data_IF_448431361080
#
_entry.id   IF_448431361080
#
_cell.length_a   1.000
_cell.length_b   1.000
_cell.length_c   1.000
_cell.angle_alpha   90.00
_cell.angle_beta   90.00
_cell.angle_gamma   90.00
#
_symmetry.space_group_name_H-M   'P 1'
#
loop_
_entity.id
_entity.type
_entity.pdbx_description
1 polymer ?
#
# COMPACT_ATOMS: atom_id res chain seq x y z
N UNK A 1 -9.34 5.15 5.71
CA UNK A 1 -9.17 4.32 4.58
C UNK A 1 -8.36 2.91 4.58
N UNK A 2 -6.89 2.50 4.21
CA UNK A 2 -6.07 1.80 4.19
C UNK A 2 -6.26 0.68 4.91
N UNK A 3 -6.58 0.75 6.61
CA UNK A 3 -7.33 -0.08 7.31
C UNK A 3 -8.84 -0.76 6.77
N UNK A 4 -9.33 -0.05 5.98
CA UNK A 4 -10.66 -0.65 5.41
C UNK A 4 -10.21 -1.65 4.55
N UNK A 5 -9.33 -1.04 3.73
CA UNK A 5 -9.30 -1.58 2.77
C UNK A 5 -8.47 -2.95 2.80
N UNK A 6 -7.75 -2.95 3.95
CA UNK A 6 -6.94 -3.51 4.38
C UNK A 6 -8.01 -5.00 5.15
N UNK A 7 -8.65 -4.77 5.54
CA UNK A 7 -9.80 -5.76 6.22
C UNK A 7 -10.77 -6.37 5.38
N UNK A 8 -10.54 -5.74 3.96
CA UNK A 8 -11.54 -6.10 2.86
C UNK A 8 -10.48 -7.11 1.98
N UNK A 9 -9.41 -7.11 1.53
CA UNK A 9 -8.68 -8.07 1.03
C UNK A 9 -7.87 -8.96 1.82
N UNK A 10 -8.58 -9.15 3.11
CA UNK A 10 -8.02 -10.28 4.06
C UNK A 10 -9.22 -11.15 4.43
N UNK A 11 -8.80 -12.44 4.47
CA UNK A 11 -9.73 -13.68 4.91
C UNK A 11 -8.94 -15.08 4.72
N UNK A 12 -9.28 -15.67 5.66
CA UNK A 12 -8.97 -16.97 5.30
C UNK A 12 -7.30 -17.61 5.24
N UNK A 13 -7.09 -16.96 6.19
CA UNK A 13 -4.95 -17.15 6.58
C UNK A 13 -4.51 -16.55 5.12
N UNK A 14 -4.86 -15.57 4.15
CA UNK A 14 -5.02 -14.43 3.45
C UNK A 14 -4.82 -13.08 3.69
N UNK A 15 -3.58 -12.05 3.49
CA UNK A 15 -4.26 -10.71 3.58
C UNK A 15 -3.20 -10.31 4.47
N UNK A 16 -3.38 -9.21 5.16
CA UNK A 16 -2.63 -8.29 6.06
C UNK A 16 -2.91 -8.30 7.75
N UNK A 17 -1.80 -8.99 8.45
CA UNK A 17 -2.24 -8.37 9.27
C UNK A 17 -1.14 -7.18 10.04
N UNK A 18 -1.72 -6.98 10.82
CA UNK A 18 -0.91 -5.37 11.68
C UNK A 18 -0.35 -6.06 12.39
N UNK A 19 0.88 -5.39 12.85
CA UNK A 19 1.89 -6.25 14.02
C UNK A 19 2.33 -5.20 14.69
N UNK A 20 2.62 -3.63 14.43
CA UNK A 20 2.65 -2.87 14.85
C UNK A 20 2.28 -1.88 14.43
N UNK A 21 1.74 -0.71 15.32
CA UNK A 21 1.03 0.49 14.70
C UNK A 21 1.19 1.73 15.99
N UNK A 22 2.33 2.47 15.75
CA UNK A 22 2.56 3.09 17.13
C UNK A 22 2.90 4.47 16.63
N UNK A 23 3.07 6.00 17.45
CA UNK A 23 3.69 6.90 17.13
C UNK A 23 5.47 6.60 17.08
N UNK A 24 6.41 6.88 16.66
CA UNK A 24 7.45 6.92 16.43
C UNK A 24 8.55 8.12 15.88
N UNK A 25 9.81 8.47 16.44
CA UNK A 25 10.30 9.02 16.16
C UNK A 25 11.43 9.03 14.83
N UNK A 26 11.38 9.01 13.48
CA UNK A 26 12.64 9.37 13.16
C UNK A 26 13.78 9.89 12.75
N UNK A 27 15.19 9.25 13.11
CA UNK A 27 16.62 9.82 13.31
C UNK A 27 16.66 11.02 12.13
N UNK A 28 16.33 10.77 10.87
CA UNK A 28 16.14 11.98 9.58
C UNK A 28 15.04 13.26 9.47
N UNK A 29 14.11 12.34 10.19
CA UNK A 29 12.42 12.82 9.72
C UNK A 29 11.94 13.24 10.66
N UNK A 30 11.82 13.37 12.04
CA UNK A 30 11.32 13.47 13.35
C UNK A 30 10.17 12.78 13.68
N UNK A 31 9.14 13.29 14.23
CA UNK A 31 8.47 12.62 14.82
C UNK A 31 6.75 12.25 13.63
N UNK A 32 6.53 10.83 13.68
CA UNK A 32 5.50 10.18 12.80
C UNK A 32 4.67 8.84 13.48
N UNK A 33 4.53 8.55 12.48
CA UNK A 33 3.73 6.77 12.85
C UNK A 33 4.73 5.64 12.36
N UNK A 34 4.86 5.06 12.88
CA UNK A 34 5.44 3.62 12.45
C UNK A 34 4.75 2.62 12.59
N UNK A 35 4.49 2.13 10.95
CA UNK A 35 3.56 1.05 11.19
C UNK A 35 4.33 -0.77 10.56
N UNK A 36 4.27 -1.99 11.32
CA UNK A 36 4.49 -2.94 10.70
C UNK A 36 3.99 -3.71 10.41
N UNK A 37 3.39 -4.62 9.45
CA UNK A 37 2.61 -5.63 8.81
C UNK A 37 3.75 -6.57 8.40
N UNK A 38 2.64 -7.86 8.24
CA UNK A 38 2.82 -9.11 7.62
C UNK A 38 2.25 -9.20 6.40
N UNK A 39 2.30 -9.73 5.50
CA UNK A 39 0.72 -9.78 4.18
C UNK A 39 1.36 -11.04 3.52
N UNK A 40 0.22 -12.26 4.14
CA UNK A 40 0.22 -13.23 3.42
C UNK A 40 -0.42 -13.22 2.23
N UNK A 41 0.54 -13.84 1.09
CA UNK A 41 0.24 -13.71 -0.12
C UNK A 41 -0.17 -15.50 -1.00
N UNK A 42 0.40 -16.16 -0.10
CA UNK A 42 0.52 -17.46 -0.98
C UNK A 42 -0.08 -18.29 -1.78
N UNK A 43 -1.66 -17.22 -1.72
CA UNK A 43 -2.68 -17.84 -2.54
C UNK A 43 -2.66 -16.96 -3.93
N UNK A 44 -1.86 -15.52 -3.66
CA UNK A 44 -2.40 -15.02 -4.83
C UNK A 44 -1.08 -14.95 -5.75
N UNK A 45 0.14 -15.50 -5.35
CA UNK A 45 1.44 -15.56 -6.39
C UNK A 45 1.09 -16.56 -7.31
N UNK A 46 1.63 -15.65 -8.98
CA UNK A 46 1.83 -16.85 -9.76
C UNK A 46 2.67 -18.29 -9.76
N UNK A 47 1.52 -19.52 -10.49
CA UNK A 47 2.36 -20.31 -10.59
C UNK A 47 3.92 -20.39 -10.45
N UNK A 48 4.52 -19.49 -11.62
CA UNK A 48 6.15 -19.88 -11.53
C UNK A 48 6.61 -19.36 -10.52
N UNK A 49 6.03 -18.28 -9.73
CA UNK A 49 6.39 -17.47 -8.81
C UNK A 49 6.56 -18.50 -7.20
N UNK A 50 5.28 -19.45 -6.81
CA UNK A 50 5.55 -20.41 -5.99
C UNK A 50 6.37 -21.98 -6.18
N UNK A 51 7.28 -21.60 -7.47
CA UNK A 51 8.28 -22.58 -7.25
C UNK A 51 9.66 -22.13 -6.48
N UNK A 52 9.61 -20.55 -5.83
CA UNK A 52 11.04 -20.47 -5.29
C UNK A 52 10.36 -19.79 -3.87
N UNK A 53 9.34 -19.60 -3.55
CA UNK A 53 8.71 -19.15 -2.43
C UNK A 53 8.26 -20.29 -1.74
N UNK A 54 8.60 -20.26 -0.32
CA UNK A 54 8.19 -21.55 0.68
C UNK A 54 6.67 -21.66 1.00
N UNK A 55 6.56 -22.67 1.17
CA UNK A 55 5.02 -23.26 1.27
C UNK A 55 4.12 -22.03 2.13
N UNK A 56 4.77 -21.40 3.00
CA UNK A 56 4.36 -20.44 3.78
C UNK A 56 4.77 -18.59 4.01
N UNK A 57 4.73 -18.01 3.12
CA UNK A 57 4.89 -16.88 2.47
C UNK A 57 4.33 -15.58 3.23
N UNK A 58 5.22 -14.73 3.65
CA UNK A 58 4.66 -13.42 3.81
C UNK A 58 5.29 -12.78 3.80
N UNK A 59 5.30 -11.23 2.82
CA UNK A 59 6.76 -10.23 2.91
C UNK A 59 6.24 -9.58 4.54
N UNK A 60 6.88 -8.87 5.28
CA UNK A 60 7.30 -7.91 6.10
C UNK A 60 7.32 -6.02 5.48
N UNK A 61 5.83 -5.80 5.67
CA UNK A 61 6.19 -4.11 5.37
C UNK A 61 6.34 -3.35 6.43
N UNK A 62 7.24 -2.53 6.54
CA UNK A 62 7.34 -1.27 7.92
C UNK A 62 7.50 0.04 6.99
N UNK A 63 7.04 1.04 7.48
CA UNK A 63 6.65 1.62 6.90
C UNK A 63 6.19 3.06 8.29
N UNK A 64 7.01 4.04 7.87
CA UNK A 64 7.22 5.15 8.88
C UNK A 64 6.27 6.66 8.06
N UNK A 65 5.54 6.87 8.46
CA UNK A 65 4.78 8.49 7.89
C UNK A 65 4.59 9.03 8.91
N UNK A 66 5.38 10.06 8.02
CA UNK A 66 5.64 11.57 8.90
C UNK A 66 5.11 12.75 7.68
N UNK A 67 3.77 12.52 7.30
CA UNK A 67 2.63 13.27 6.63
C UNK A 67 3.40 14.60 6.27
N UNK A 68 3.80 15.60 5.44
CA UNK A 68 3.50 14.77 3.56
C UNK A 68 4.77 14.21 2.95
N UNK A 69 5.61 13.68 3.68
CA UNK A 69 6.15 12.78 3.45
C UNK A 69 6.34 11.00 4.11
N UNK A 70 6.09 10.20 3.52
CA UNK A 70 6.38 8.22 3.73
C UNK A 70 7.51 7.68 3.37
N UNK A 71 7.68 6.88 4.23
CA UNK A 71 9.25 5.79 3.66
C UNK A 71 8.14 4.45 3.89
N UNK A 72 8.46 3.47 2.97
CA UNK A 72 7.68 2.21 2.93
C UNK A 72 9.05 1.49 2.62
N UNK A 73 8.79 0.15 2.69
CA UNK A 73 9.97 -1.07 2.87
C UNK A 73 9.38 -1.57 3.03
N UNK A 74 9.31 -2.99 2.03
CA UNK A 74 8.91 -4.10 2.33
C UNK A 74 9.76 -5.25 1.69
N UNK A 75 10.33 -6.50 2.61
CA UNK A 75 10.97 -6.88 2.32
C UNK A 75 10.53 -8.63 2.71
N UNK A 76 11.37 -9.49 2.19
CA UNK A 76 10.73 -11.30 2.07
C UNK A 76 12.41 -11.99 1.37
N UNK A 77 13.10 -12.29 2.41
CA UNK A 77 14.27 -13.12 2.53
C UNK A 77 15.03 -12.06 1.81
N UNK A 78 17.22 -11.84 2.14
CA UNK A 78 17.77 -11.00 1.78
C UNK A 78 17.77 -10.86 0.60
N UNK A 79 17.35 -11.18 -0.74
CA UNK A 79 17.02 -10.78 -1.99
C UNK A 79 16.43 -10.63 -2.69
N UNK A 80 15.36 -9.90 -1.66
CA UNK A 80 14.16 -9.28 -2.47
C UNK A 80 13.42 -8.16 -1.19
N UNK A 81 13.47 -6.66 -1.92
CA UNK A 81 13.22 -5.52 -1.44
C UNK A 81 12.28 -4.58 -2.46
N UNK A 82 11.63 -4.08 -2.02
CA UNK A 82 10.72 -3.06 -2.34
C UNK A 82 10.82 -1.65 -1.17
N UNK A 83 11.18 -0.66 -1.91
CA UNK A 83 10.98 1.08 -1.13
C UNK A 83 10.23 1.61 -2.23
N UNK A 84 9.30 2.68 -1.31
CA UNK A 84 8.18 3.29 -1.57
C UNK A 84 8.47 4.59 -0.68
N UNK A 85 8.93 5.39 -1.94
CA UNK A 85 8.82 6.95 -1.13
C UNK A 85 7.57 7.81 -1.79
N UNK A 86 6.86 8.29 -0.89
CA UNK A 86 5.39 9.03 -1.32
C UNK A 86 5.98 10.00 -0.57
N UNK A 87 5.52 11.50 -1.29
CA UNK A 87 5.45 12.75 -1.24
C UNK A 87 3.61 13.03 -1.68
N UNK A 88 3.68 14.16 -0.84
CA UNK A 88 2.17 14.87 -1.26
C UNK A 88 2.22 16.25 -1.74
N UNK A 89 1.30 16.69 -2.57
CA UNK A 89 1.17 18.10 -3.03
C UNK A 89 0.11 18.32 -3.84
N UNK A 90 -0.34 19.46 -2.79
CA UNK A 90 -1.76 20.07 -3.84
C UNK A 90 -1.84 20.84 -5.26
N UNK A 91 -1.36 19.69 -5.98
CA UNK A 91 -1.18 19.70 -7.56
C UNK A 91 -1.77 18.91 -7.85
N UNK A 92 -2.18 18.91 -9.59
CA UNK A 92 -2.71 18.08 -10.38
C UNK A 92 -1.55 16.63 -10.81
N UNK A 93 -0.69 17.01 -10.40
CA UNK A 93 0.31 15.91 -10.99
C UNK A 93 1.49 16.37 -12.13
N UNK A 94 1.91 18.04 -11.59
CA UNK A 94 2.62 18.62 -12.62
C UNK A 94 4.25 18.93 -11.76
N UNK A 95 4.69 18.42 -11.37
CA UNK A 95 5.72 18.51 -10.27
C UNK A 95 6.54 16.98 -10.41
N UNK A 96 7.78 17.34 -11.98
CA UNK A 96 8.21 16.24 -12.34
C UNK A 96 10.13 16.26 -11.55
N UNK A 97 9.84 17.00 -10.66
CA UNK A 97 11.08 17.30 -9.51
C UNK A 97 10.68 17.11 -8.02
N UNK A 98 9.67 16.38 -7.76
CA UNK A 98 9.16 16.20 -6.33
C UNK A 98 10.18 15.61 -5.24
N UNK A 99 10.85 14.74 -5.56
CA UNK A 99 12.00 14.16 -4.89
C UNK A 99 13.38 15.20 -4.64
N UNK A 100 13.23 16.00 -5.09
CA UNK A 100 14.64 17.02 -5.64
C UNK A 100 16.09 16.01 -6.01
N UNK A 101 15.97 15.09 -6.19
CA UNK A 101 17.25 14.56 -7.12
C UNK A 101 17.02 14.23 -8.46
N UNK A 102 17.74 13.23 -8.24
CA UNK A 102 17.78 12.77 -10.51
C UNK A 102 15.96 12.79 -10.84
N UNK A 103 15.65 13.06 -11.88
CA UNK A 103 14.40 12.65 -12.40
C UNK A 103 14.43 11.48 -12.50
N UNK A 104 12.96 11.09 -12.27
CA UNK A 104 12.68 9.87 -12.41
C UNK A 104 12.70 9.93 -14.34
N UNK A 105 13.22 8.67 -14.99
CA UNK A 105 13.04 8.78 -16.93
C UNK A 105 12.02 8.96 -16.78
N UNK A 106 11.34 9.61 -18.27
CA UNK A 106 9.86 9.65 -18.15
C UNK A 106 8.97 8.39 -18.76
N UNK A 107 9.73 7.61 -19.83
CA UNK A 107 9.60 6.41 -20.11
C UNK A 107 9.26 5.22 -18.67
N UNK A 108 9.44 5.30 -17.68
CA UNK A 108 9.01 4.92 -16.00
C UNK A 108 8.06 5.66 -15.05
N UNK A 109 7.70 7.15 -15.53
CA UNK A 109 6.52 7.44 -15.54
C UNK A 109 5.43 6.82 -15.49
N UNK A 110 4.48 6.63 -14.55
CA UNK A 110 3.04 6.01 -14.63
C UNK A 110 2.46 7.04 -13.67
N UNK A 111 0.98 7.83 -14.52
CA UNK A 111 -0.17 8.41 -14.33
C UNK A 111 -0.90 7.58 -13.80
N UNK A 112 -1.53 7.12 -12.93
CA UNK A 112 -3.06 6.43 -12.50
C UNK A 112 -3.85 7.42 -12.58
N UNK A 113 -5.41 7.23 -13.13
CA UNK A 113 -6.42 7.87 -13.38
C UNK A 113 -7.49 6.94 -12.57
N UNK A 114 -8.07 7.28 -11.75
CA UNK A 114 -8.77 6.60 -10.79
C UNK A 114 -10.31 6.87 -11.82
N UNK A 115 -10.37 7.25 -12.40
CA UNK A 115 -12.08 7.26 -13.39
C UNK A 115 -11.42 6.36 -14.37
N UNK A 116 -10.69 6.52 -15.49
CA UNK A 116 -10.72 6.07 -16.84
C UNK A 116 -9.63 4.86 -16.64
N UNK A 117 -8.59 4.42 -15.76
CA UNK A 117 -7.78 3.32 -15.77
C UNK A 117 -9.22 1.84 -15.56
N UNK A 118 -8.35 0.90 -16.56
CA UNK A 118 -8.65 -0.17 -16.05
C UNK A 118 -8.83 -1.03 -14.51
N UNK A 119 -9.57 -1.46 -13.72
CA UNK A 119 -9.32 -2.33 -12.33
C UNK A 119 -9.00 -3.80 -12.62
N UNK A 120 -8.80 -4.69 -12.82
CA UNK A 120 -9.41 -6.16 -12.59
C UNK A 120 -10.44 -6.71 -12.07
N UNK A 121 -11.70 -6.87 -13.25
CA UNK A 121 -12.72 -6.95 -13.01
C UNK A 121 -13.64 -7.58 -11.54
N UNK A 122 -12.49 -8.85 -10.58
CA UNK A 122 -13.18 -8.85 -9.43
C UNK A 122 -12.97 -8.22 -8.01
N UNK A 123 -12.00 -6.62 -8.30
CA UNK A 123 -12.33 -5.74 -7.91
C UNK A 123 -13.22 -4.70 -7.89
N UNK A 124 -13.74 -4.59 -8.88
CA UNK A 124 -14.99 -3.48 -9.40
C UNK A 124 -16.62 -3.59 -8.33
N UNK A 125 -16.49 -2.44 -8.05
CA UNK A 125 -17.72 -2.51 -7.19
C UNK A 125 -18.61 -1.31 -7.74
N UNK A 126 -19.53 -1.26 -7.89
CA UNK A 126 -20.51 0.15 -8.50
C UNK A 126 -20.66 0.77 -7.82
N UNK A 127 -20.63 1.21 -6.24
CA UNK A 127 -21.04 1.72 -5.15
C UNK A 127 -19.39 2.53 -5.68
N UNK A 128 -18.51 2.25 -5.73
CA UNK A 128 -16.60 2.31 -6.17
C UNK A 128 -16.35 2.93 -7.01
N UNK A 129 -17.69 2.69 -8.23
CA UNK A 129 -17.46 3.53 -9.96
C UNK A 129 -17.46 5.21 -9.69
N UNK A 130 -16.50 6.01 -9.96
CA UNK A 130 -16.46 7.23 -9.53
C UNK A 130 -17.00 8.14 -10.77
N UNK A 131 -17.46 7.24 -11.67
CA UNK A 131 -17.70 7.92 -13.06
C UNK A 131 -20.06 7.94 -12.61
N UNK A 132 -20.03 7.32 -11.49
CA UNK A 132 -21.63 7.36 -11.23
C UNK A 132 -21.52 7.35 -9.79
N UNK A 133 -20.54 7.79 -8.61
CA UNK A 133 -20.69 8.40 -7.21
C UNK A 133 -20.71 9.46 -7.52
N UNK A 134 -21.34 10.29 -6.16
CA UNK A 134 -21.14 11.29 -5.84
C UNK A 134 -21.33 11.12 -4.13
N UNK A 135 -20.84 11.82 -3.51
CA UNK A 135 -20.50 12.02 -2.07
C UNK A 135 -21.97 13.07 -1.62
N UNK A 136 -22.42 12.42 -0.81
CA UNK A 136 -23.38 13.24 -0.22
C UNK A 136 -22.78 14.11 1.04
N UNK A 137 -21.94 14.08 1.54
CA UNK A 137 -21.31 15.05 2.37
C UNK A 137 -20.70 15.99 1.67
N UNK A 138 -20.15 15.84 0.48
CA UNK A 138 -18.92 16.97 -0.06
C UNK A 138 -19.96 17.51 -1.34
N UNK A 139 -20.79 16.56 -1.87
CA UNK A 139 -21.27 17.20 -3.40
C UNK A 139 -19.94 17.24 -4.33
N UNK A 140 -18.91 15.74 -4.18
CA UNK A 140 -17.87 15.93 -5.04
C UNK A 140 -18.71 14.39 -5.74
N UNK A 141 -18.00 14.35 -7.57
CA UNK A 141 -18.68 13.73 -8.24
C UNK A 141 -20.10 13.92 -8.78
N UNK A 142 -20.39 12.95 -10.01
CA UNK A 142 -19.42 12.20 -10.21
C UNK A 142 -18.24 12.93 -11.09
N UNK A 143 -17.09 11.93 -11.33
CA UNK A 143 -16.15 12.24 -12.44
C UNK A 143 -16.34 12.55 -13.32
N UNK A 144 -15.78 13.28 -14.40
CA UNK A 144 -16.15 13.35 -15.52
C UNK A 144 -14.08 13.19 -16.48
N UNK A 145 -14.56 13.19 -17.88
CA UNK A 145 -13.30 13.46 -18.39
C UNK A 145 -12.78 14.60 -18.44
N UNK A 146 -11.03 14.76 -17.24
CA UNK A 146 -10.90 16.26 -17.46
C UNK A 146 -10.57 16.13 -16.07
N UNK A 147 -11.46 15.63 -15.19
CA UNK A 147 -11.43 15.87 -13.67
C UNK A 147 -10.53 16.55 -13.00
N UNK A 148 -9.21 16.07 -13.42
CA UNK A 148 -7.94 16.36 -12.96
C UNK A 148 -7.63 18.19 -12.87
N UNK A 149 -8.14 18.38 -13.81
CA UNK A 149 -7.68 20.16 -14.23
C UNK A 149 -9.13 20.81 -13.43
N UNK A 150 -9.93 20.40 -13.28
CA UNK A 150 -11.70 21.01 -12.94
C UNK A 150 -11.91 21.01 -11.91
N UNK A 151 -11.81 19.93 -11.04
CA UNK A 151 -11.92 19.38 -9.56
C UNK A 151 -11.18 20.12 -8.71
N UNK A 152 -11.61 21.17 -7.82
CA UNK A 152 -11.24 21.25 -6.82
C UNK A 152 -11.46 21.15 -5.88
N UNK A 153 -11.16 21.17 -3.98
CA UNK A 153 -9.60 20.63 -4.05
C UNK A 153 -8.97 19.62 -4.92
N UNK A 154 -7.81 19.32 -5.24
CA UNK A 154 -6.55 18.41 -5.87
C UNK A 154 -5.59 18.61 -5.01
N UNK A 155 -5.19 17.43 -5.13
CA UNK A 155 -3.79 16.66 -4.76
C UNK A 155 -3.16 15.35 -5.69
N UNK A 156 -1.90 15.22 -5.38
CA UNK A 156 -0.74 14.39 -6.16
C UNK A 156 -0.63 13.54 -5.05
N UNK A 157 -0.40 12.33 -5.09
CA UNK A 157 0.52 11.48 -4.22
C UNK A 157 1.81 11.10 -5.08
N UNK A 158 2.91 11.32 -5.40
CA UNK A 158 4.22 10.99 -5.93
C UNK A 158 4.47 9.80 -5.09
N UNK A 159 4.78 8.45 -5.39
CA UNK A 159 5.11 7.17 -5.42
C UNK A 159 6.30 6.76 -5.96
N UNK A 160 7.46 7.02 -5.55
CA UNK A 160 8.42 6.56 -6.41
C UNK A 160 8.49 5.03 -5.87
N UNK A 161 8.48 4.10 -6.18
CA UNK A 161 9.11 2.44 -6.24
C UNK A 161 9.76 2.21 -6.67
N UNK A 162 11.09 1.79 -5.44
CA UNK A 162 12.13 0.63 -6.18
C UNK A 162 12.13 -0.64 -5.84
N UNK A 163 12.19 -1.64 -6.62
CA UNK A 163 12.10 -3.05 -6.67
C UNK A 163 13.29 -3.79 -6.96
N UNK A 164 13.98 -4.46 -5.93
CA UNK A 164 14.93 -5.61 -6.45
C UNK A 164 14.79 -6.67 -6.18
N UNK A 165 14.88 -7.68 -6.79
CA UNK A 165 14.85 -9.23 -6.92
C UNK A 165 16.14 -9.72 -7.72
N UNK A 166 17.00 -10.48 -6.71
CA UNK A 166 18.63 -10.56 -7.03
C UNK A 166 18.45 -12.17 -7.11
N UNK A 167 17.66 -12.52 -7.91
CA UNK A 167 17.43 -14.12 -8.48
C UNK A 167 17.51 -14.18 -9.98
N UNK A 168 18.88 -15.38 -9.83
CA UNK A 168 19.26 -15.65 -11.95
C UNK A 168 18.06 -15.93 -12.78
N UNK A 169 17.77 -15.80 -13.71
CA UNK A 169 17.07 -16.01 -14.89
C UNK A 169 15.71 -15.53 -14.48
N UNK A 170 15.10 -14.51 -13.04
CA UNK A 170 13.82 -14.57 -13.03
C UNK A 170 13.90 -13.34 -12.42
N UNK A 171 14.73 -12.34 -12.36
CA UNK A 171 14.80 -10.68 -11.94
C UNK A 171 13.86 -10.06 -12.48
N UNK A 172 14.17 -9.84 -13.80
CA UNK A 172 13.37 -8.71 -15.09
C UNK A 172 11.89 -8.65 -15.02
N UNK A 173 11.45 -10.19 -15.14
CA UNK A 173 10.24 -10.69 -15.08
C UNK A 173 9.41 -10.76 -13.51
N UNK A 174 10.40 -10.80 -12.33
CA UNK A 174 9.01 -10.64 -11.39
C UNK A 174 9.46 -9.18 -10.88
N UNK A 175 10.83 -8.08 -11.06
CA UNK A 175 10.59 -6.53 -10.99
C UNK A 175 9.37 -6.14 -12.03
N UNK A 176 9.60 -6.50 -13.28
CA UNK A 176 8.47 -5.80 -13.77
C UNK A 176 6.79 -6.46 -13.18
N UNK A 177 6.50 -7.55 -12.94
CA UNK A 177 5.37 -8.18 -12.51
C UNK A 177 5.33 -7.53 -10.87
N UNK A 178 6.04 -7.47 -10.34
CA UNK A 178 5.91 -6.54 -9.07
C UNK A 178 5.27 -4.55 -9.17
N UNK A 179 6.09 -4.73 -10.05
CA UNK A 179 5.65 -2.98 -10.55
C UNK A 179 4.09 -2.97 -11.10
N UNK A 180 3.71 -3.80 -11.57
CA UNK A 180 2.13 -3.98 -11.91
C UNK A 180 1.45 -4.36 -10.90
N UNK A 181 1.51 -5.19 -10.55
CA UNK A 181 1.03 -5.17 -9.09
C UNK A 181 0.80 -4.36 -8.40
N UNK A 182 1.45 -3.19 -7.80
CA UNK A 182 1.78 -2.13 -7.56
C UNK A 182 0.56 -1.09 -7.79
N UNK A 183 1.06 -1.04 -9.03
CA UNK A 183 0.29 -0.32 -9.88
C UNK A 183 -1.25 -0.52 -9.66
N UNK A 184 -1.73 -1.55 -9.54
CA UNK A 184 -3.14 -2.11 -9.76
C UNK A 184 -3.71 -1.86 -7.99
N UNK A 185 -2.36 -2.44 -7.12
CA UNK A 185 -2.96 -2.09 -6.03
C UNK A 185 -3.30 -0.60 -5.71
N UNK A 186 -1.92 0.02 -5.80
CA UNK A 186 -2.66 1.74 -5.88
C UNK A 186 -4.07 2.40 -6.50
N UNK A 187 -4.49 1.60 -7.68
CA UNK A 187 -5.16 2.51 -8.29
C UNK A 187 -6.43 2.11 -7.84
N UNK A 188 -6.84 0.80 -7.40
CA UNK A 188 -8.17 0.29 -6.49
C UNK A 188 -7.88 0.66 -4.93
N UNK A 189 -7.10 0.89 -4.82
CA UNK A 189 -6.56 1.96 -3.09
C UNK A 189 -7.30 3.36 -3.27
N UNK A 190 -6.76 3.73 -4.03
CA UNK A 190 -7.21 5.25 -4.41
C UNK A 190 -8.79 5.75 -4.78
N UNK A 191 -9.29 4.65 -5.88
CA UNK A 191 -10.76 4.65 -5.61
C UNK A 191 -11.84 4.23 -5.24
N UNK A 192 -11.10 3.69 -3.87
CA UNK A 192 -11.76 3.27 -2.41
C UNK A 192 -11.71 4.42 -1.78
N UNK A 193 -10.77 5.13 -1.58
CA UNK A 193 -10.38 6.76 -0.91
C UNK A 193 -11.37 7.64 -1.52
N UNK A 194 -11.28 7.55 -2.85
CA UNK A 194 -12.23 8.78 -3.21
C UNK A 194 -13.92 8.26 -2.70
N UNK A 195 -14.49 7.31 -3.28
CA UNK A 195 -15.64 6.79 -2.90
C UNK A 195 -16.08 6.53 -1.83
N UNK A 196 -15.14 6.55 -0.61
CA UNK A 196 -15.64 6.08 0.62
C UNK A 196 -15.45 7.98 1.40
N UNK A 197 -15.24 8.81 1.13
CA UNK A 197 -15.46 9.87 1.62
C UNK A 197 -16.12 10.24 2.87
N UNK A 198 -17.54 10.10 2.44
CA UNK A 198 -19.04 10.12 3.12
C UNK A 198 -18.16 9.57 4.55
N UNK A 199 -17.37 8.42 4.70
CA UNK A 199 -17.10 7.89 6.16
C UNK A 199 -16.27 8.46 6.15
N UNK A 200 -14.92 8.71 5.91
CA UNK A 200 -13.98 9.44 6.58
C UNK A 200 -14.00 11.42 6.59
N UNK A 201 -14.82 12.48 5.94
CA UNK A 201 -14.62 13.14 5.85
C UNK A 201 -15.44 13.51 7.11
N UNK A 202 -14.42 14.17 7.83
CA UNK A 202 -15.17 15.00 9.15
C UNK A 202 -14.40 14.47 10.12
N UNK A 203 -13.87 13.17 10.20
CA UNK A 203 -12.93 12.77 11.38
C UNK A 203 -12.15 13.06 11.99
N UNK A 204 -11.81 13.21 13.38
CA UNK A 204 -10.48 14.15 14.01
C UNK A 204 -9.21 12.96 13.78
N UNK A 205 -8.35 13.08 13.98
CA UNK A 205 -7.16 12.36 14.24
C UNK A 205 -7.44 11.29 15.43
N UNK A 206 -8.28 11.55 16.53
CA UNK A 206 -8.24 10.43 17.31
C UNK A 206 -8.93 9.69 17.07
N UNK A 207 -10.32 9.68 16.06
CA UNK A 207 -11.53 9.19 15.62
C UNK A 207 -10.69 8.22 14.46
N UNK A 208 -9.84 8.69 13.73
CA UNK A 208 -8.82 7.81 13.01
C UNK A 208 -8.25 6.91 13.84
N UNK A 209 -7.29 7.26 14.77
CA UNK A 209 -7.08 6.35 15.71
C UNK A 209 -8.06 5.39 15.88
N UNK A 210 -8.92 5.35 16.70
CA UNK A 210 -10.16 4.67 17.52
C UNK A 210 -10.24 3.89 16.41
N UNK A 211 -10.54 3.86 14.92
CA UNK A 211 -10.70 3.06 13.86
C UNK A 211 -9.88 2.28 13.91
N UNK A 212 -8.99 3.11 13.14
CA UNK A 212 -7.65 1.82 13.50
C UNK A 212 -7.49 0.93 13.63
N UNK A 213 -7.58 1.13 15.10
CA UNK A 213 -7.19 0.15 15.91
C UNK A 213 -8.41 -1.37 16.29
N UNK A 214 -9.77 -0.60 15.78
CA UNK A 214 -10.78 -1.45 16.02
C UNK A 214 -11.30 -1.91 14.74
N UNK A 215 -10.80 -1.48 12.93
CA UNK A 215 -10.86 -2.51 12.03
C UNK A 215 -8.98 -3.38 12.25
N UNK A 216 -7.69 -2.94 12.88
CA UNK A 216 -6.54 -3.55 13.22
C UNK A 216 -7.39 -4.86 13.74
N UNK A 217 -7.86 -5.09 15.12
CA UNK A 217 -8.04 -6.14 15.08
C UNK A 217 -9.22 -7.15 14.59
N UNK A 218 -10.04 -6.51 13.71
CA UNK A 218 -11.02 -7.12 12.97
C UNK A 218 -10.54 -7.81 11.83
N UNK A 219 -9.36 -7.24 11.62
CA UNK A 219 -8.65 -7.73 10.27
C UNK A 219 -7.42 -9.02 10.53
N UNK A 220 -6.80 -8.96 11.96
CA UNK A 220 -5.98 -9.75 12.47
C UNK A 220 -7.02 -10.60 12.59
N UNK A 221 -8.08 -10.73 13.37
CA UNK A 221 -9.21 -11.67 13.36
C UNK A 221 -9.11 -12.74 12.03
N UNK A 222 -9.70 -12.24 11.49
CA UNK A 222 -9.97 -12.89 10.18
C UNK A 222 -8.72 -13.52 9.43
N UNK A 223 -7.71 -13.33 9.69
CA UNK A 223 -6.16 -13.76 8.95
C UNK A 223 -5.84 -15.14 9.84
N UNK A 224 -6.57 -14.81 11.25
CA UNK A 224 -5.73 -15.91 12.60
C UNK A 224 -7.14 -16.86 12.58
N UNK A 225 -8.29 -16.86 11.94
CA UNK A 225 -9.89 -17.79 12.13
C UNK A 225 -8.91 -18.84 11.55
N UNK A 226 -8.08 -19.79 10.75
CA UNK A 226 -7.77 -20.62 9.80
C UNK A 226 -6.70 -20.74 10.57
N UNK A 227 -5.55 -20.35 11.39
CA UNK A 227 -3.97 -20.69 11.44
C UNK A 227 -4.27 -21.45 12.79
N UNK A 228 -5.22 -21.23 13.61
CA UNK A 228 -5.51 -22.81 14.36
C UNK A 228 -5.83 -23.76 14.24
N UNK A 229 -5.60 -24.16 13.01
CA UNK A 229 -6.51 -25.50 12.49
C UNK A 229 -5.74 -26.20 11.43
N UNK A 230 -4.27 -25.88 11.73
CA UNK A 230 -3.05 -26.49 10.59
C UNK A 230 -2.14 -25.83 12.15
N UNK A 231 -1.37 -27.11 12.28
CA UNK A 231 -1.00 -27.40 13.94
C UNK A 231 0.49 -26.28 13.79
N UNK A 232 0.53 -26.24 14.85
CA UNK A 232 1.92 -25.50 15.49
C UNK A 232 3.38 -25.97 15.15
N UNK A 233 4.09 -24.80 14.38
CA UNK A 233 5.48 -25.07 14.01
C UNK A 233 5.32 -23.65 13.98
N UNK A 234 6.38 -23.28 14.89
CA UNK A 234 6.38 -21.44 14.72
C UNK A 234 8.03 -21.67 14.67
N UNK A 235 8.27 -21.43 13.28
CA UNK A 235 9.37 -21.07 12.83
C UNK A 235 10.26 -19.86 13.39
N UNK A 236 11.62 -19.94 13.81
CA UNK A 236 12.70 -18.78 14.81
C UNK A 236 12.00 -17.85 13.75
N UNK A 237 12.12 -16.58 14.26
CA UNK A 237 12.40 -15.77 13.60
C UNK A 237 13.55 -15.12 13.14
N UNK A 238 13.66 -14.88 11.67
CA UNK A 238 14.75 -15.06 11.42
C UNK A 238 15.72 -13.11 11.33
N UNK A 239 14.77 -12.16 11.90
CA UNK A 239 14.46 -10.79 11.67
C UNK A 239 15.94 -10.05 12.68
N UNK A 240 16.13 -10.95 13.31
CA UNK A 240 17.71 -10.48 14.04
C UNK A 240 19.11 -9.57 13.38
N UNK A 241 19.00 -9.53 12.60
CA UNK A 241 20.30 -9.44 11.67
C UNK A 241 19.89 -7.81 10.92
N UNK A 242 18.90 -7.32 11.13
CA UNK A 242 18.79 -5.53 10.14
C UNK A 242 18.98 -4.82 10.99
N UNK A 243 18.82 -4.55 12.62
CA UNK A 243 19.37 -3.73 12.87
C UNK A 243 20.44 -2.35 13.00
N UNK A 244 21.66 -2.96 11.97
CA UNK A 244 22.90 -2.50 11.99
C UNK A 244 22.67 -1.87 10.78
N UNK A 245 22.31 -1.85 9.57
CA UNK A 245 22.27 -1.28 8.42
C UNK A 245 21.22 0.16 8.40
N UNK A 246 20.28 0.53 9.47
CA UNK A 246 19.55 1.69 8.92
C UNK A 246 20.34 2.75 10.32
N UNK A 247 21.39 2.88 10.38
CA UNK A 247 22.14 4.20 11.01
C UNK A 247 23.06 4.45 10.65
N UNK A 248 23.47 4.29 9.62
CA UNK A 248 24.52 4.93 8.35
C UNK A 248 24.52 5.00 7.19
N UNK A 249 23.26 5.53 6.64
CA UNK A 249 22.64 5.71 5.26
C UNK A 249 21.62 7.31 5.56
#
# INVERSE_FOLDING_TARGET
MISKHSCEQSGGGEGVEVVKNEASVHPQHGPGQLTEKRIYLSSKLPSWAKAFVPRFFYVTEKAWNFYPYTITGVSFLPKFNIRIETKFENNNGDNDNVFGDMPTPADSVSFLDILSDPIPVKHYKESEDLSIWQSNKTGRGPLEKGWRNEQQPVMCSYKRVHCSFEVYGFQTKTEEFIHRNIRDILLVGHRQAVAWIDEWHGLSLDDVREYERAMQERTNSKVKSNQSSTGEDAAPDPHRGWERREREG
#
